data_IF_636408778723
#
_entry.id   IF_636408778723
#
_cell.length_a   1.000
_cell.length_b   1.000
_cell.length_c   1.000
_cell.angle_alpha   90.00
_cell.angle_beta   90.00
_cell.angle_gamma   90.00
#
_symmetry.space_group_name_H-M   'P 1'
#
loop_
_entity.id
_entity.type
_entity.pdbx_description
1 polymer ?
#
# COMPACT_ATOMS: atom_id res chain seq x y z
N UNK A 1 -1.76 15.43 19.02
CA UNK A 1 -2.87 16.16 18.42
C UNK A 1 -4.08 15.76 18.39
N UNK A 2 -5.18 15.87 17.59
CA UNK A 2 -6.28 15.08 17.53
C UNK A 2 -7.08 16.62 16.69
N UNK A 3 -8.26 15.33 15.97
CA UNK A 3 -9.92 16.13 15.59
C UNK A 3 -8.62 17.15 14.19
N UNK A 4 -8.16 16.98 13.32
CA UNK A 4 -7.72 17.61 12.36
C UNK A 4 -7.97 17.77 11.35
N UNK A 5 -8.91 16.81 10.93
CA UNK A 5 -9.52 16.76 9.82
C UNK A 5 -10.66 17.64 8.93
N UNK A 6 -11.08 18.51 10.66
CA UNK A 6 -11.64 19.82 9.92
C UNK A 6 -11.02 21.29 9.93
N UNK A 7 -9.46 20.87 10.01
CA UNK A 7 -9.09 22.63 9.97
C UNK A 7 -8.47 21.83 8.47
N UNK A 8 -7.74 20.71 8.05
CA UNK A 8 -6.83 20.16 7.11
C UNK A 8 -7.47 19.30 6.27
N UNK A 9 -9.11 19.69 5.65
CA UNK A 9 -9.51 18.09 4.80
C UNK A 9 -8.40 18.00 3.98
N UNK A 10 -7.92 18.58 2.80
CA UNK A 10 -7.06 18.11 1.87
C UNK A 10 -5.62 17.39 2.40
N UNK A 11 -5.25 18.06 3.57
CA UNK A 11 -4.08 17.16 3.81
C UNK A 11 -4.44 15.97 4.62
N UNK A 12 -5.53 16.05 4.89
CA UNK A 12 -6.35 14.52 5.21
C UNK A 12 -6.43 13.52 4.18
N UNK A 13 -7.17 13.77 3.34
CA UNK A 13 -7.40 13.17 2.13
C UNK A 13 -6.17 12.72 1.40
N UNK A 14 -5.35 13.48 1.18
CA UNK A 14 -3.86 12.86 0.48
C UNK A 14 -3.04 12.22 1.40
N UNK A 15 -3.00 11.75 2.96
CA UNK A 15 -2.72 10.93 3.98
C UNK A 15 -3.50 10.31 3.62
N UNK A 16 -4.77 9.99 3.43
CA UNK A 16 -5.39 8.74 3.23
C UNK A 16 -5.23 7.77 2.10
N UNK A 17 -5.14 8.92 1.22
CA UNK A 17 -4.57 8.18 -0.31
C UNK A 17 -2.87 7.53 -0.42
N UNK A 18 -2.28 8.20 0.61
CA UNK A 18 -0.99 7.79 0.68
C UNK A 18 -0.92 6.83 1.28
N UNK A 19 -1.70 6.62 2.52
CA UNK A 19 -2.26 5.30 3.37
C UNK A 19 -2.87 4.08 2.89
N UNK A 20 -3.73 4.27 2.20
CA UNK A 20 -4.29 3.13 1.44
C UNK A 20 -3.41 2.28 0.44
N UNK A 21 -2.82 3.35 -0.12
CA UNK A 21 -1.53 2.71 -1.26
C UNK A 21 -1.02 1.83 -0.55
N UNK A 22 0.03 2.83 0.52
CA UNK A 22 0.94 1.96 0.98
C UNK A 22 0.56 0.59 2.54
N UNK A 23 -0.70 0.36 2.55
CA UNK A 23 -1.50 -0.62 2.95
C UNK A 23 -1.51 -1.47 1.81
N UNK A 24 -1.71 -1.37 0.45
CA UNK A 24 -1.63 -2.08 0.00
C UNK A 24 -3.66 -2.73 -0.75
N UNK A 25 -4.09 -1.30 -0.45
CA UNK A 25 -5.57 -2.22 -0.61
C UNK A 25 -6.15 -1.62 -2.01
N UNK A 26 -7.06 -2.23 -3.53
CA UNK A 26 -7.35 -2.43 -4.26
C UNK A 26 -7.84 -0.84 -4.30
N UNK A 27 -8.42 -0.35 -5.11
CA UNK A 27 -7.46 -0.35 -6.56
C UNK A 27 -5.78 0.30 -6.55
N UNK A 28 -4.98 0.50 -5.42
CA UNK A 28 -3.47 1.46 -5.42
C UNK A 28 -2.87 0.76 -6.14
N UNK A 29 -1.87 1.72 -6.44
CA UNK A 29 -0.51 1.20 -6.61
C UNK A 29 0.32 0.14 -5.57
N UNK A 30 -0.04 0.26 -4.66
CA UNK A 30 1.04 -0.45 -3.45
C UNK A 30 0.05 -2.15 -3.53
N UNK A 31 -0.85 -2.30 -4.11
CA UNK A 31 -1.94 -3.29 -4.15
C UNK A 31 -0.66 -4.51 -5.15
N UNK A 32 -0.82 -3.72 -6.48
CA UNK A 32 -0.50 -4.45 -7.55
C UNK A 32 1.65 -4.80 -7.24
N UNK A 33 1.92 -4.13 -6.45
CA UNK A 33 3.37 -4.36 -6.19
C UNK A 33 3.55 -5.53 -4.92
N UNK A 34 2.90 -4.85 -4.07
CA UNK A 34 3.48 -5.64 -2.75
C UNK A 34 2.79 -7.11 -2.96
N UNK A 35 1.49 -7.43 -3.88
CA UNK A 35 0.84 -8.50 -3.85
C UNK A 35 1.75 -9.71 -5.11
N UNK A 36 2.06 -9.15 -5.77
CA UNK A 36 2.86 -9.65 -6.43
C UNK A 36 4.15 -10.02 -6.09
N UNK A 37 4.94 -9.61 -5.16
CA UNK A 37 6.36 -9.64 -4.28
C UNK A 37 6.02 -10.80 -3.66
N UNK A 38 5.15 -10.97 -2.85
CA UNK A 38 4.08 -12.46 -2.00
C UNK A 38 3.74 -13.69 -3.04
N UNK A 39 3.09 -13.21 -4.10
CA UNK A 39 2.86 -13.95 -4.77
C UNK A 39 4.00 -15.06 -5.60
N UNK A 40 4.98 -14.29 -5.98
CA UNK A 40 6.37 -14.61 -6.18
C UNK A 40 7.26 -15.41 -5.14
N UNK A 41 7.19 -14.66 -4.00
CA UNK A 41 7.75 -15.62 -3.06
C UNK A 41 7.36 -17.13 -2.86
N UNK A 42 5.94 -17.22 -2.96
CA UNK A 42 4.96 -17.81 -2.34
C UNK A 42 5.40 -19.19 -3.48
N UNK A 43 5.24 -18.74 -4.70
CA UNK A 43 5.77 -19.48 -5.78
C UNK A 43 7.06 -20.10 -5.79
N UNK A 44 8.27 -20.24 -5.03
CA UNK A 44 9.34 -20.85 -5.07
C UNK A 44 9.16 -22.13 -4.43
N UNK A 45 8.00 -22.39 -4.01
CA UNK A 45 7.91 -23.89 -3.39
C UNK A 45 8.86 -24.34 -2.78
N UNK A 46 9.31 -23.44 -1.90
CA UNK A 46 11.12 -23.66 -1.25
C UNK A 46 10.44 -23.47 0.46
N UNK A 47 10.92 -23.74 1.30
CA UNK A 47 11.15 -23.76 2.96
C UNK A 47 10.95 -22.13 2.47
N UNK A 48 12.12 -21.35 2.35
CA UNK A 48 12.64 -20.22 2.53
C UNK A 48 11.40 -19.49 1.50
N UNK A 49 10.71 -19.40 0.39
CA UNK A 49 9.99 -18.70 -0.01
C UNK A 49 8.45 -18.53 0.63
N UNK A 50 8.37 -19.69 1.50
CA UNK A 50 6.80 -20.26 2.31
C UNK A 50 7.32 -18.78 3.47
N UNK A 51 8.56 -19.13 4.41
CA UNK A 51 8.78 -17.81 5.20
C UNK A 51 8.16 -16.53 4.89
N UNK A 52 9.59 -16.47 4.04
CA UNK A 52 9.04 -15.06 3.06
C UNK A 52 7.71 -14.33 2.82
N UNK A 53 6.93 -15.43 2.56
CA UNK A 53 5.25 -15.25 2.40
C UNK A 53 4.48 -15.18 3.62
N UNK A 54 5.34 -15.44 4.65
CA UNK A 54 4.30 -15.59 6.07
C UNK A 54 4.74 -14.19 6.73
N UNK A 55 5.83 -14.35 6.75
CA UNK A 55 6.80 -12.51 7.09
C UNK A 55 6.20 -11.56 6.56
N UNK A 56 5.89 -11.84 5.41
CA UNK A 56 5.60 -10.68 4.53
C UNK A 56 3.85 -10.01 4.65
N UNK A 57 3.39 -11.43 4.73
CA UNK A 57 1.99 -11.40 5.17
C UNK A 57 1.98 -10.74 6.81
N UNK A 58 2.58 -10.87 7.65
CA UNK A 58 2.21 -10.66 8.95
C UNK A 58 2.88 -8.66 8.70
N UNK A 59 3.97 -8.81 8.14
CA UNK A 59 4.40 -7.03 7.70
C UNK A 59 3.27 -6.54 6.94
N UNK A 60 2.58 -6.88 6.22
CA UNK A 60 1.39 -6.33 5.29
C UNK A 60 0.26 -5.91 6.81
N UNK A 61 0.27 -7.20 7.85
CA UNK A 61 -0.77 -6.86 8.87
C UNK A 61 -0.60 -5.68 9.86
N UNK A 62 0.53 -5.89 10.09
CA UNK A 62 1.09 -4.63 11.02
C UNK A 62 1.31 -3.31 10.36
N UNK A 63 1.19 -3.17 8.85
CA UNK A 63 1.47 -1.64 8.08
C UNK A 63 0.02 -1.11 8.24
N UNK A 64 -0.93 -2.02 7.65
CA UNK A 64 -2.46 -1.56 8.31
C UNK A 64 -2.84 -1.45 9.16
N UNK A 65 -2.30 -1.36 10.52
CA UNK A 65 -2.36 -1.14 12.09
C UNK A 65 -2.00 -0.05 12.21
N UNK A 66 -0.68 0.42 12.17
CA UNK A 66 0.32 1.35 12.19
C UNK A 66 -0.51 2.57 11.79
N UNK A 67 -0.65 2.29 10.36
CA UNK A 67 -1.83 3.16 9.70
C UNK A 67 -2.88 3.65 9.51
N UNK A 68 -3.44 2.48 10.49
CA UNK A 68 -4.99 3.23 10.58
C UNK A 68 -4.98 4.04 12.13
N UNK A 69 -4.06 3.40 13.17
CA UNK A 69 -3.94 4.08 14.14
C UNK A 69 -3.17 5.64 14.03
N UNK A 70 -2.51 5.77 12.89
CA UNK A 70 -1.94 7.11 12.57
C UNK A 70 -2.83 7.90 12.38
N UNK A 71 -3.81 7.78 11.41
CA UNK A 71 -5.01 8.64 10.77
C UNK A 71 -6.12 8.59 12.16
N UNK A 72 -6.50 8.22 12.60
CA UNK A 72 -7.45 8.30 13.82
C UNK A 72 -6.84 8.92 14.59
N UNK A 73 -5.44 8.63 15.29
CA UNK A 73 -5.04 9.50 16.28
C UNK A 73 -5.04 10.93 16.05
N UNK A 74 -4.37 11.16 14.83
CA UNK A 74 -3.96 12.18 14.13
C UNK A 74 -5.07 13.29 13.58
N UNK A 75 -6.30 12.83 12.79
CA UNK A 75 -7.14 13.42 12.44
C UNK A 75 -8.48 12.99 13.00
N UNK A 76 -9.03 12.06 13.68
CA UNK A 76 -10.38 11.70 14.15
C UNK A 76 -9.79 11.84 15.51
N UNK A 77 -9.48 11.32 16.21
CA UNK A 77 -9.01 12.10 17.91
C UNK A 77 -9.59 12.95 18.03
N UNK A 78 -10.01 13.03 19.17
CA UNK A 78 -10.51 14.23 20.21
C UNK A 78 -8.98 15.03 20.30
N UNK A 79 -9.34 16.45 19.89
CA UNK A 79 -8.27 17.74 20.15
C UNK A 79 -7.78 17.52 21.32
N UNK A 80 -6.54 17.65 21.61
CA UNK A 80 -5.25 17.80 23.11
C UNK A 80 -5.02 18.92 22.72
N UNK A 81 -4.92 19.67 21.74
CA UNK A 81 -4.24 21.14 21.27
C UNK A 81 -4.84 22.17 22.02
N UNK A 82 -4.50 23.03 23.46
CA UNK A 82 -4.93 24.07 23.29
C UNK A 82 -5.69 25.25 21.90
N UNK A 83 -7.24 25.50 21.89
CA UNK A 83 -7.77 26.08 21.76
C UNK A 83 -7.64 27.25 20.70
N UNK A 84 -6.23 28.25 21.43
CA UNK A 84 -6.18 29.10 20.91
C UNK A 84 -4.96 28.71 19.63
N UNK A 85 -4.19 27.22 19.63
CA UNK A 85 -3.45 27.46 18.46
C UNK A 85 -4.50 26.54 17.42
N UNK A 86 -5.29 25.39 18.52
CA UNK A 86 -6.17 25.13 17.30
C UNK A 86 -7.14 25.83 16.48
N UNK A 87 -7.45 27.18 16.85
CA UNK A 87 -8.04 27.95 15.71
C UNK A 87 -6.83 28.76 14.56
N UNK A 88 -5.85 28.87 15.05
CA UNK A 88 -5.09 29.26 14.06
C UNK A 88 -4.58 28.53 12.94
N UNK A 89 -4.20 27.09 13.40
CA UNK A 89 -4.20 25.98 11.91
C UNK A 89 -4.94 26.08 10.79
N UNK A 90 -4.19 26.54 9.86
CA UNK A 90 -4.71 26.82 8.71
C UNK A 90 -4.29 25.71 7.51
N UNK A 91 -4.70 25.22 6.04
CA UNK A 91 -4.28 24.19 5.22
C UNK A 91 -2.70 25.35 4.80
N UNK A 92 -1.89 24.23 4.23
CA UNK A 92 -0.59 24.62 3.79
C UNK A 92 -0.61 24.84 2.06
N UNK A 93 0.05 26.23 1.93
CA UNK A 93 -0.04 26.43 1.20
C UNK A 93 0.27 25.57 -0.51
N UNK A 94 -0.41 26.46 -1.73
CA UNK A 94 -0.06 25.82 -2.59
C UNK A 94 1.06 24.97 -3.02
N UNK A 95 2.39 25.63 -2.83
CA UNK A 95 4.07 25.11 -3.22
C UNK A 95 3.68 23.33 -2.68
N UNK A 96 3.14 23.79 -1.13
CA UNK A 96 3.43 22.37 -0.39
C UNK A 96 2.24 21.42 -0.92
N UNK A 97 1.04 21.68 -1.31
CA UNK A 97 0.31 20.86 -1.63
C UNK A 97 0.46 20.49 -3.28
N UNK A 98 1.18 20.83 -3.89
CA UNK A 98 1.56 20.62 -5.66
C UNK A 98 2.16 19.07 -5.57
N UNK A 99 3.36 18.97 -4.45
CA UNK A 99 3.82 17.77 -4.90
C UNK A 99 2.78 16.48 -4.21
N UNK A 100 2.29 16.70 -3.02
CA UNK A 100 1.27 15.65 -2.47
C UNK A 100 -0.04 15.61 -3.52
N UNK A 101 -0.72 16.09 -4.35
CA UNK A 101 -1.39 16.30 -5.40
C UNK A 101 -1.03 15.15 -6.49
N UNK A 102 0.71 15.59 -7.06
CA UNK A 102 1.16 14.30 -8.08
C UNK A 102 1.39 13.02 -7.54
N UNK A 103 1.72 13.04 -6.03
CA UNK A 103 1.95 11.78 -5.39
C UNK A 103 0.46 11.10 -5.24
N UNK A 104 -0.37 11.77 -4.97
CA UNK A 104 -1.47 11.06 -5.12
C UNK A 104 -2.03 10.63 -5.72
N UNK A 105 -1.69 11.41 -7.32
CA UNK A 105 -2.30 10.84 -8.49
C UNK A 105 -1.51 9.13 -9.20
N UNK A 106 0.09 9.23 -8.51
CA UNK A 106 1.13 8.14 -8.95
C UNK A 106 0.60 6.89 -7.82
N UNK A 107 0.15 7.07 -6.64
CA UNK A 107 -0.86 6.56 -5.74
C UNK A 107 -1.61 5.61 -5.95
N UNK A 108 -2.73 6.42 -7.14
CA UNK A 108 -4.02 5.77 -7.70
C UNK A 108 -3.63 5.07 -9.10
N UNK A 109 -3.09 5.75 -9.74
CA UNK A 109 -2.93 5.32 -11.38
C UNK A 109 -1.33 4.25 -11.30
N UNK A 110 -0.49 4.92 -10.93
CA UNK A 110 0.98 4.25 -10.94
C UNK A 110 1.09 2.24 -11.19
N UNK A 111 -0.15 2.12 -10.46
CA UNK A 111 -0.24 0.71 -10.23
C UNK A 111 -0.65 0.00 -11.52
N UNK A 112 -1.65 1.17 -12.23
CA UNK A 112 -2.20 0.18 -13.63
C UNK A 112 -1.10 0.77 -14.76
N UNK A 113 -0.89 1.59 -14.47
CA UNK A 113 -0.07 2.34 -15.67
C UNK A 113 1.74 1.44 -16.02
N UNK A 114 2.10 1.21 -14.61
CA UNK A 114 3.39 0.17 -14.44
C UNK A 114 2.54 -1.45 -14.62
N UNK A 115 2.05 -1.56 -14.63
CA UNK A 115 1.44 -3.29 -14.16
C UNK A 115 1.95 -4.20 -15.34
N UNK A 116 1.98 -3.46 -16.16
CA UNK A 116 2.35 -4.77 -17.59
C UNK A 116 4.34 -4.82 -17.53
N UNK A 117 4.54 -3.93 -17.07
CA UNK A 117 6.30 -3.77 -16.72
C UNK A 117 6.84 -4.48 -15.62
N UNK A 118 5.96 -4.91 -14.72
CA UNK A 118 6.38 -5.58 -13.35
C UNK A 118 6.13 -7.33 -13.77
N UNK A 119 4.82 -7.45 -14.46
CA UNK A 119 3.95 -8.58 -14.48
C UNK A 119 3.89 -9.39 -15.89
N UNK A 120 4.66 -8.56 -16.82
CA UNK A 120 5.17 -9.28 -18.11
C UNK A 120 6.56 -9.43 -18.88
N UNK A 121 7.10 -10.79 -18.87
CA UNK A 121 8.24 -10.78 -19.16
C UNK A 121 8.46 -10.36 -20.40
N UNK A 122 7.42 -10.47 -21.35
CA UNK A 122 7.56 -9.84 -22.62
C UNK A 122 8.03 -8.25 -22.61
N UNK A 123 7.85 -7.16 -22.18
CA UNK A 123 7.97 -6.20 -21.81
C UNK A 123 9.93 -5.73 -21.69
N UNK A 124 10.52 -6.90 -20.77
CA UNK A 124 11.96 -6.92 -20.87
C UNK A 124 12.53 -7.48 -21.87
N UNK A 125 11.68 -8.47 -23.05
CA UNK A 125 11.97 -8.81 -23.74
C UNK A 125 13.60 -10.14 -23.77
N UNK A 126 14.61 -9.76 -24.10
CA UNK A 126 15.84 -10.60 -23.86
C UNK A 126 16.72 -9.95 -22.98
N UNK A 127 16.27 -8.65 -22.08
CA UNK A 127 16.97 -8.06 -21.18
C UNK A 127 17.25 -8.56 -19.97
N UNK A 128 16.08 -9.79 -19.42
CA UNK A 128 16.26 -10.29 -18.31
C UNK A 128 16.12 -11.70 -18.80
N UNK A 129 17.51 -12.36 -18.48
CA UNK A 129 17.53 -13.52 -18.94
C UNK A 129 17.08 -14.81 -17.75
N UNK A 130 15.53 -15.11 -18.11
CA UNK A 130 15.02 -16.39 -16.76
C UNK A 130 15.27 -17.97 -17.91
N UNK A 131 15.64 -18.58 -16.67
CA UNK A 131 15.84 -20.35 -16.99
C UNK A 131 14.32 -20.36 -17.38
N UNK A 132 14.30 -20.92 -18.52
CA UNK A 132 12.78 -22.00 -18.79
C UNK A 132 12.63 -22.77 -17.70
N UNK A 133 13.48 -23.44 -16.97
CA UNK A 133 12.84 -24.63 -15.79
C UNK A 133 12.29 -23.76 -14.64
N UNK A 134 12.74 -22.43 -14.50
CA UNK A 134 12.39 -21.86 -12.83
C UNK A 134 11.74 -20.27 -13.47
N UNK A 135 10.59 -20.91 -14.18
CA UNK A 135 9.48 -19.32 -14.21
C UNK A 135 8.68 -18.96 -13.36
N UNK A 136 9.07 -18.88 -12.10
CA UNK A 136 8.30 -18.51 -10.80
C UNK A 136 6.88 -17.48 -11.81
N UNK A 137 7.40 -16.73 -12.15
CA UNK A 137 6.55 -15.18 -12.86
C UNK A 137 5.17 -16.34 -13.10
N UNK A 138 5.11 -17.22 -13.84
CA UNK A 138 3.97 -18.47 -15.16
C UNK A 138 3.57 -18.96 -13.74
N UNK A 139 4.41 -19.52 -12.98
CA UNK A 139 4.25 -20.44 -11.58
C UNK A 139 3.16 -19.77 -10.86
N UNK A 140 3.16 -17.87 -10.60
CA UNK A 140 2.50 -17.39 -9.59
C UNK A 140 1.29 -17.07 -10.41
N UNK A 141 1.32 -17.00 -11.28
CA UNK A 141 -0.37 -17.01 -11.90
C UNK A 141 -1.15 -18.37 -11.40
N UNK A 142 -0.81 -19.47 -11.43
CA UNK A 142 -1.41 -20.19 -11.05
C UNK A 142 -1.73 -20.85 -9.62
N UNK A 143 -0.80 -19.87 -8.73
CA UNK A 143 -1.56 -20.32 -7.11
C UNK A 143 -3.03 -20.29 -7.38
N UNK A 144 -2.99 -20.70 -5.77
CA UNK A 144 -4.60 -20.71 -5.14
C UNK A 144 -5.05 -19.51 -5.39
N UNK A 145 -6.44 -19.11 -5.45
CA UNK A 145 -7.03 -17.63 -5.09
C UNK A 145 -6.98 -17.63 -3.50
N UNK A 146 -6.54 -18.66 -2.79
CA UNK A 146 -6.71 -18.05 -1.43
C UNK A 146 -6.20 -17.72 -0.66
N UNK A 147 -4.24 -18.39 -1.56
CA UNK A 147 -3.14 -17.42 -1.09
C UNK A 147 -3.09 -15.95 -1.34
N UNK A 148 -3.75 -15.73 -2.46
CA UNK A 148 -3.47 -14.66 -3.35
C UNK A 148 -4.71 -13.28 -2.48
N UNK A 149 -5.74 -13.98 -1.61
CA UNK A 149 -6.57 -13.37 -1.05
C UNK A 149 -6.10 -13.06 0.42
N UNK A 150 -5.17 -13.80 1.26
CA UNK A 150 -5.14 -13.74 2.41
C UNK A 150 -4.16 -12.47 2.73
N UNK A 151 -3.25 -12.23 1.93
CA UNK A 151 -3.03 -10.85 2.45
C UNK A 151 -3.60 -9.58 2.66
N UNK A 152 -4.32 -9.35 1.56
CA UNK A 152 -5.77 -8.77 1.51
C UNK A 152 -6.62 -8.57 2.60
N UNK A 153 -7.23 -9.67 2.99
CA UNK A 153 -7.61 -10.30 4.33
C UNK A 153 -7.57 -10.01 5.60
N UNK A 154 -5.69 -10.12 5.83
CA UNK A 154 -5.51 -9.82 6.72
C UNK A 154 -5.39 -8.23 7.15
N UNK A 155 -5.04 -7.12 5.76
CA UNK A 155 -5.18 -5.99 5.70
C UNK A 155 -6.83 -5.42 6.58
N UNK A 156 -7.55 -6.19 5.66
CA UNK A 156 -9.26 -5.69 6.00
C UNK A 156 -9.48 -5.79 7.92
N UNK A 157 -8.70 -6.73 8.12
CA UNK A 157 -9.14 -7.46 9.30
C UNK A 157 -8.38 -6.21 10.87
N UNK A 158 -7.34 -5.82 10.06
CA UNK A 158 -6.63 -4.76 10.68
C UNK A 158 -6.88 -3.81 11.14
N UNK A 159 -7.97 -2.90 10.04
CA UNK A 159 -8.77 -2.03 9.98
C UNK A 159 -9.38 -2.18 10.92
N UNK A 160 -9.73 -3.49 11.42
CA UNK A 160 -11.51 -3.44 12.03
C UNK A 160 -10.90 -3.51 13.81
N UNK A 161 -9.57 -3.84 13.93
CA UNK A 161 -8.99 -3.46 15.47
C UNK A 161 -8.72 -2.18 15.60
#
# INVERSE_FOLDING_TARGET
MGGLYKKLPLTFLFIILGSLALVGIPPFAGYFSKDLILEYAYSMHNFNGTNIYIFGCLGAFLTSIYSSRLIYLTFISKTNIKINIYNNIKEPGFIMMFPLFVLSIGAIFGGYIFYNVVSDNSFWANSVYTLEEINYVDEAHHIDKIYKLLPILLVILAFVI
#
